data_IF_816397405792
#
_entry.id   IF_816397405792
#
_cell.length_a   1.000
_cell.length_b   1.000
_cell.length_c   1.000
_cell.angle_alpha   90.00
_cell.angle_beta   90.00
_cell.angle_gamma   90.00
#
_symmetry.space_group_name_H-M   'P 1'
#
loop_
_entity.id
_entity.type
_entity.pdbx_description
1 polymer ?
#
# COMPACT_ATOMS: atom_id res chain seq x y z
N UNK A 1 -18.57 15.45 22.38
CA UNK A 1 -18.62 16.34 21.65
C UNK A 1 -19.38 17.18 22.99
N UNK A 2 -18.22 18.07 23.66
CA UNK A 2 -18.05 19.30 24.50
C UNK A 2 -17.39 19.60 24.59
N UNK A 3 -17.67 21.26 23.85
CA UNK A 3 -16.78 22.55 23.88
C UNK A 3 -17.15 23.29 25.04
N UNK A 4 -15.99 23.31 25.61
CA UNK A 4 -15.55 23.88 27.08
C UNK A 4 -14.04 25.06 27.02
N UNK A 5 -13.80 26.07 26.73
CA UNK A 5 -12.80 27.02 26.54
C UNK A 5 -11.89 27.52 27.32
N UNK A 6 -10.90 27.42 27.29
CA UNK A 6 -9.73 28.22 28.67
C UNK A 6 -9.06 27.63 28.78
N UNK A 7 -7.73 28.17 28.41
CA UNK A 7 -6.37 28.71 28.98
C UNK A 7 -5.33 27.57 29.01
N UNK A 8 -4.25 28.18 29.25
CA UNK A 8 -2.52 27.11 28.86
C UNK A 8 -2.13 26.38 30.40
N UNK A 9 -1.66 25.57 29.41
CA UNK A 9 -0.83 24.44 30.02
C UNK A 9 -0.94 23.28 29.70
N UNK A 10 0.08 22.19 29.54
CA UNK A 10 0.03 21.17 29.36
C UNK A 10 -0.56 20.25 28.28
N UNK A 11 -0.34 20.38 26.97
CA UNK A 11 -0.88 19.50 26.23
C UNK A 11 0.35 18.01 26.45
N UNK A 12 0.00 17.56 26.97
CA UNK A 12 1.08 16.09 26.64
C UNK A 12 -0.81 15.28 26.24
N UNK A 13 0.05 15.14 24.80
CA UNK A 13 -0.30 14.65 23.65
C UNK A 13 -0.36 13.31 24.32
N UNK A 14 -1.46 12.75 24.44
CA UNK A 14 -1.52 10.98 24.73
C UNK A 14 -0.78 10.85 22.93
N UNK A 15 0.58 10.99 22.66
CA UNK A 15 1.17 10.33 21.65
C UNK A 15 0.68 8.96 21.95
N UNK A 16 0.41 8.42 20.68
CA UNK A 16 -0.42 6.71 20.48
C UNK A 16 0.90 6.78 19.74
N UNK A 17 1.45 6.54 19.88
CA UNK A 17 2.72 5.44 19.10
C UNK A 17 2.55 4.51 18.65
N UNK A 18 1.93 4.34 16.74
CA UNK A 18 1.92 3.12 16.63
C UNK A 18 3.06 2.30 16.39
N UNK A 19 2.69 0.63 17.12
CA UNK A 19 3.99 0.18 16.91
C UNK A 19 4.51 -0.35 16.17
N UNK A 20 5.45 -0.08 15.56
CA UNK A 20 6.41 -0.45 14.60
C UNK A 20 6.32 0.46 13.28
N UNK A 21 6.30 1.93 14.10
CA UNK A 21 6.56 2.93 12.89
C UNK A 21 8.08 2.85 12.04
N UNK A 22 7.89 2.52 10.91
CA UNK A 22 8.83 2.04 9.94
C UNK A 22 9.15 3.63 9.13
N UNK A 23 10.15 4.36 9.16
CA UNK A 23 10.56 5.36 8.33
C UNK A 23 11.64 4.53 7.33
N UNK A 24 11.19 5.20 5.95
CA UNK A 24 12.82 4.72 4.80
C UNK A 24 12.96 6.73 4.84
N UNK A 25 14.39 6.79 4.65
CA UNK A 25 14.41 8.26 4.61
C UNK A 25 16.05 8.84 4.09
N UNK A 26 16.64 9.41 3.62
CA UNK A 26 17.93 9.59 3.10
C UNK A 26 18.47 10.93 4.57
N UNK A 27 17.48 11.92 4.50
CA UNK A 27 17.75 12.79 5.19
C UNK A 27 16.75 12.51 6.98
N UNK A 28 17.28 12.64 7.82
CA UNK A 28 15.99 12.70 9.00
C UNK A 28 15.20 14.22 8.93
N UNK A 29 14.16 13.32 8.48
CA UNK A 29 12.85 14.37 8.46
C UNK A 29 12.06 14.03 9.87
N UNK A 30 10.85 14.78 9.81
CA UNK A 30 9.97 15.00 11.05
C UNK A 30 9.37 13.28 11.36
N UNK A 31 8.86 13.12 10.06
CA UNK A 31 8.55 11.22 10.02
C UNK A 31 9.38 10.83 10.84
N UNK A 32 10.80 10.35 10.18
CA UNK A 32 11.72 9.52 10.61
C UNK A 32 12.33 10.18 12.37
N UNK A 33 11.97 11.34 12.73
CA UNK A 33 12.40 11.59 14.27
C UNK A 33 11.33 10.96 15.12
N UNK A 34 10.05 10.83 14.65
CA UNK A 34 8.96 10.22 15.51
C UNK A 34 8.77 8.33 15.04
N UNK A 35 10.09 7.72 13.79
CA UNK A 35 9.37 6.42 13.94
C UNK A 35 10.34 5.63 15.01
N UNK A 36 10.17 4.38 14.92
CA UNK A 36 10.67 3.54 16.05
C UNK A 36 11.87 3.26 15.12
N UNK A 37 12.18 2.58 13.65
CA UNK A 37 13.10 2.36 13.04
C UNK A 37 13.12 3.07 11.60
N UNK A 38 14.30 3.40 11.78
CA UNK A 38 14.74 4.45 10.02
C UNK A 38 15.74 3.31 9.33
N UNK A 39 15.37 3.63 8.12
CA UNK A 39 16.35 2.38 7.28
C UNK A 39 16.79 3.86 6.50
N UNK A 40 18.32 3.80 6.19
CA UNK A 40 18.82 4.43 5.12
C UNK A 40 18.58 3.98 3.50
N UNK A 41 18.13 5.24 3.12
CA UNK A 41 17.37 4.63 1.54
C UNK A 41 17.87 5.47 0.88
N UNK A 42 18.76 5.32 -0.48
CA UNK A 42 19.84 5.03 -1.46
C UNK A 42 19.10 6.74 -1.96
N UNK A 43 19.87 7.44 -2.60
CA UNK A 43 19.14 9.01 -3.23
C UNK A 43 19.17 8.61 -4.78
N UNK A 44 18.59 9.81 -5.58
CA UNK A 44 17.93 9.64 -6.99
C UNK A 44 19.11 9.83 -7.85
N UNK A 45 20.65 9.36 -6.92
CA UNK A 45 21.79 9.55 -8.05
C UNK A 45 22.15 7.69 -7.73
N UNK A 46 21.59 6.94 -6.78
CA UNK A 46 22.30 6.00 -6.13
C UNK A 46 21.42 4.92 -6.83
N UNK A 47 20.29 4.77 -7.47
CA UNK A 47 19.20 4.03 -8.07
C UNK A 47 18.83 4.08 -9.38
N UNK A 48 18.65 3.14 -9.75
CA UNK A 48 18.06 3.17 -11.27
C UNK A 48 16.41 3.12 -11.12
N UNK A 49 15.73 4.25 -11.20
CA UNK A 49 14.12 3.80 -11.29
C UNK A 49 13.60 4.90 -13.01
N UNK A 50 12.24 5.48 -12.88
CA UNK A 50 11.91 5.97 -13.75
C UNK A 50 10.55 7.00 -13.55
N UNK A 51 10.69 8.25 -14.23
CA UNK A 51 9.98 9.54 -13.83
C UNK A 51 9.38 10.03 -14.77
N UNK A 52 8.43 10.08 -14.46
CA UNK A 52 7.01 11.21 -15.72
C UNK A 52 6.69 11.96 -15.30
N UNK A 53 6.21 13.14 -15.66
CA UNK A 53 5.15 14.21 -15.02
C UNK A 53 4.25 14.46 -15.77
N UNK A 54 2.92 15.33 -15.99
CA UNK A 54 2.31 15.65 -16.63
C UNK A 54 2.11 16.70 -17.13
N UNK A 55 3.58 17.81 -16.80
CA UNK A 55 4.05 18.59 -17.54
C UNK A 55 4.42 18.66 -18.65
N UNK A 56 5.29 17.50 -19.21
CA UNK A 56 5.62 16.62 -20.42
C UNK A 56 5.25 15.27 -21.01
N UNK A 57 5.72 14.98 -22.36
CA UNK A 57 5.08 13.44 -22.70
C UNK A 57 6.30 12.52 -22.74
N UNK A 58 7.55 13.20 -21.94
CA UNK A 58 8.94 12.66 -21.49
C UNK A 58 8.85 11.61 -20.86
N UNK A 59 8.85 10.53 -20.71
CA UNK A 59 10.02 9.33 -19.91
C UNK A 59 11.25 9.74 -19.69
N UNK A 60 12.19 9.42 -18.65
CA UNK A 60 13.08 10.02 -18.23
C UNK A 60 13.91 8.59 -17.09
N UNK A 61 15.03 7.89 -17.04
CA UNK A 61 14.91 7.31 -16.16
C UNK A 61 16.11 8.14 -14.83
N UNK A 62 16.23 7.79 -13.70
CA UNK A 62 16.87 7.88 -12.89
C UNK A 62 17.77 6.73 -13.14
N UNK A 63 19.41 7.18 -12.67
CA UNK A 63 20.70 5.95 -13.26
C UNK A 63 21.85 6.48 -12.09
N UNK A 64 21.78 5.48 -11.89
CA UNK A 64 23.02 5.32 -10.44
C UNK A 64 24.44 5.51 -10.82
N UNK A 65 24.50 6.84 -10.33
CA UNK A 65 25.76 7.60 -10.86
C UNK A 65 27.19 6.81 -9.58
N UNK A 66 26.43 6.59 -8.51
CA UNK A 66 27.64 5.83 -7.92
C UNK A 66 26.53 4.73 -7.19
N UNK A 67 27.67 3.95 -6.31
CA UNK A 67 26.51 2.89 -5.31
C UNK A 67 26.23 3.50 -4.28
N UNK A 68 24.99 2.68 -4.18
CA UNK A 68 24.86 3.60 -2.47
C UNK A 68 25.73 3.79 -1.51
N UNK A 69 25.75 4.78 -1.31
CA UNK A 69 26.99 5.26 0.20
C UNK A 69 26.47 4.36 1.48
N UNK A 70 27.57 4.19 2.13
CA UNK A 70 27.37 3.47 3.67
C UNK A 70 26.38 2.26 2.88
N UNK A 71 25.56 2.20 4.38
CA UNK A 71 24.73 1.21 4.27
C UNK A 71 23.39 1.19 3.58
N UNK A 72 23.05 2.22 2.90
CA UNK A 72 22.13 2.70 2.12
C UNK A 72 21.65 1.63 0.94
N UNK A 73 20.53 1.04 0.93
CA UNK A 73 20.07 0.52 -0.11
C UNK A 73 18.72 1.15 -0.81
N UNK A 74 18.28 0.79 -1.91
CA UNK A 74 17.25 1.08 -2.59
C UNK A 74 16.12 0.51 -2.06
N UNK A 75 14.56 1.62 -2.77
CA UNK A 75 13.53 1.24 -1.84
C UNK A 75 13.32 -0.38 -2.52
N UNK A 76 13.42 -0.80 -3.76
CA UNK A 76 13.50 -2.27 -3.88
C UNK A 76 14.27 -3.19 -3.32
N UNK A 77 15.44 -2.58 -2.91
CA UNK A 77 16.29 -3.41 -2.20
C UNK A 77 15.76 -4.07 -0.56
N UNK A 78 15.91 -2.89 -0.54
CA UNK A 78 14.99 -2.52 1.36
C UNK A 78 13.74 -3.74 1.55
N UNK A 79 12.47 -3.34 0.59
CA UNK A 79 11.38 -4.16 0.45
C UNK A 79 11.64 -5.53 -0.08
N UNK A 80 12.48 -5.94 -0.91
CA UNK A 80 12.89 -7.43 -1.44
C UNK A 80 13.72 -8.06 -0.05
N UNK A 81 14.68 -7.28 0.89
CA UNK A 81 15.21 -7.67 1.71
C UNK A 81 14.09 -8.21 2.93
N UNK A 82 12.77 -7.21 3.13
CA UNK A 82 12.12 -7.62 3.92
C UNK A 82 11.39 -8.94 3.86
N UNK A 83 10.72 -8.69 2.35
CA UNK A 83 10.06 -9.85 1.59
C UNK A 83 10.82 -11.15 2.26
N UNK A 84 11.83 -11.10 2.23
CA UNK A 84 13.18 -12.39 2.32
C UNK A 84 12.99 -12.63 4.02
N UNK A 85 13.14 -12.11 4.39
CA UNK A 85 13.30 -11.59 6.12
C UNK A 85 11.45 -12.79 6.95
N UNK A 86 11.05 -11.83 6.03
CA UNK A 86 9.33 -11.93 6.44
C UNK A 86 9.29 -13.34 5.65
N UNK A 87 9.43 -13.99 4.60
CA UNK A 87 9.49 -15.54 4.18
C UNK A 87 9.71 -16.49 5.20
N UNK A 88 10.52 -16.34 5.70
CA UNK A 88 11.60 -17.70 6.84
C UNK A 88 10.60 -16.97 7.95
N UNK A 89 10.72 -16.01 8.42
CA UNK A 89 9.66 -15.67 9.55
C UNK A 89 8.14 -16.42 9.72
N UNK A 90 7.78 -16.46 8.51
CA UNK A 90 5.93 -16.96 8.82
C UNK A 90 6.06 -18.66 8.81
N UNK A 91 6.98 -19.07 8.64
CA UNK A 91 7.04 -20.41 8.79
C UNK A 91 6.51 -20.93 10.14
N UNK A 92 5.20 -21.79 10.17
CA UNK A 92 4.95 -22.07 11.42
C UNK A 92 4.16 -21.42 11.95
N UNK A 93 3.55 -20.14 11.53
CA UNK A 93 2.57 -19.19 11.64
C UNK A 93 1.64 -18.56 10.72
N UNK A 94 2.05 -18.75 9.28
CA UNK A 94 1.12 -18.61 8.35
C UNK A 94 1.82 -19.18 7.09
N UNK A 95 0.56 -20.08 6.42
CA UNK A 95 0.95 -21.16 5.73
C UNK A 95 0.26 -20.14 4.19
N UNK A 96 -0.83 -21.10 3.27
CA UNK A 96 -1.49 -21.15 1.88
C UNK A 96 -3.03 -19.83 2.70
N UNK A 97 -3.08 -19.22 3.10
CA UNK A 97 -4.34 -18.42 3.68
C UNK A 97 -5.53 -17.73 3.01
N UNK A 98 -6.42 -18.00 2.92
CA UNK A 98 -7.83 -17.64 2.64
C UNK A 98 -8.14 -15.83 3.18
N UNK A 99 -7.84 -15.32 2.65
CA UNK A 99 -8.42 -13.42 2.83
C UNK A 99 -9.51 -12.95 2.66
N UNK A 100 -10.44 -12.37 3.07
CA UNK A 100 -12.00 -11.88 2.78
C UNK A 100 -11.57 -10.43 2.71
N UNK A 101 -11.42 -10.10 1.00
CA UNK A 101 -10.71 -8.63 0.77
C UNK A 101 -12.31 -7.75 0.14
N UNK A 102 -12.47 -6.74 0.95
CA UNK A 102 -13.88 -6.18 0.65
C UNK A 102 -13.04 -4.80 -0.64
N UNK A 103 -13.60 -4.98 -1.51
CA UNK A 103 -13.19 -4.11 -2.93
C UNK A 103 -14.66 -3.10 -3.10
N UNK A 104 -13.84 -1.71 -2.86
CA UNK A 104 -15.28 -0.77 -2.78
C UNK A 104 -15.26 -0.68 -4.81
N UNK A 105 -17.02 -0.26 -4.51
CA UNK A 105 -17.74 -0.18 -5.77
C UNK A 105 -16.11 0.77 -6.79
N UNK A 106 -15.72 0.08 -8.06
CA UNK A 106 -14.53 1.20 -8.88
C UNK A 106 -15.25 1.81 -10.09
N UNK A 107 -14.81 2.88 -10.15
CA UNK A 107 -15.09 3.49 -11.58
C UNK A 107 -14.38 2.78 -12.68
N UNK A 108 -14.67 2.68 -13.77
CA UNK A 108 -14.02 2.04 -15.22
C UNK A 108 -14.51 0.87 -14.82
N UNK A 109 -15.65 0.89 -14.10
CA UNK A 109 -16.14 -1.03 -14.03
C UNK A 109 -17.40 -1.05 -13.96
N UNK A 110 -18.40 -2.21 -14.36
CA UNK A 110 -19.65 -2.14 -14.46
C UNK A 110 -20.41 -1.96 -13.35
N UNK A 111 -19.68 -1.87 -12.05
CA UNK A 111 -20.20 -1.50 -10.36
C UNK A 111 -20.27 -0.29 -10.40
N UNK A 112 -19.63 0.80 -11.17
CA UNK A 112 -20.53 1.75 -11.18
C UNK A 112 -21.37 2.45 -11.11
N UNK A 113 -22.38 1.60 -11.60
CA UNK A 113 -23.59 1.91 -12.45
C UNK A 113 -24.32 1.33 -10.88
N UNK A 114 -24.48 1.25 -9.68
CA UNK A 114 -24.70 1.19 -8.64
C UNK A 114 -25.97 1.74 -8.13
N UNK A 115 -25.96 2.98 -8.04
CA UNK A 115 -27.35 3.66 -7.07
C UNK A 115 -27.67 4.47 -8.13
N UNK A 116 -28.45 4.73 -8.98
CA UNK A 116 -28.64 5.40 -9.80
C UNK A 116 -29.83 6.71 -9.38
N UNK A 117 -30.64 6.22 -8.87
CA UNK A 117 -32.05 7.54 -8.36
C UNK A 117 -31.69 7.77 -7.01
N UNK A 118 -30.19 7.78 -6.18
CA UNK A 118 -30.97 8.38 -4.99
C UNK A 118 -29.61 7.08 -4.13
N UNK A 119 -29.65 7.73 -3.24
CA UNK A 119 -28.56 7.27 -1.72
C UNK A 119 -29.25 6.27 -0.90
N UNK A 120 -29.73 5.11 -0.92
CA UNK A 120 -30.13 4.15 0.03
C UNK A 120 -28.73 3.27 1.09
N UNK A 121 -29.07 3.66 2.11
CA UNK A 121 -28.43 3.21 3.30
C UNK A 121 -28.89 1.74 3.67
N UNK A 122 -28.29 0.61 3.47
CA UNK A 122 -28.34 -0.45 4.15
C UNK A 122 -28.59 -0.60 5.65
N UNK A 123 -27.22 -0.03 6.46
CA UNK A 123 -27.81 0.01 7.67
C UNK A 123 -28.73 0.80 8.50
N UNK A 124 -29.95 1.13 7.45
CA UNK A 124 -31.05 2.10 7.85
C UNK A 124 -31.73 1.08 7.61
N UNK A 125 -31.80 0.03 7.08
CA UNK A 125 -33.17 -1.25 6.55
C UNK A 125 -33.51 -0.71 4.92
N UNK A 126 -32.79 0.72 4.53
CA UNK A 126 -33.55 1.04 3.30
C UNK A 126 -33.08 0.43 2.17
N UNK A 127 -32.16 -0.42 1.96
CA UNK A 127 -31.96 -1.79 1.00
C UNK A 127 -30.90 -2.79 1.13
N UNK A 128 -31.05 -3.82 0.58
CA UNK A 128 -30.98 -4.97 1.14
C UNK A 128 -28.74 -5.39 0.67
N UNK A 129 -28.42 -5.96 2.04
CA UNK A 129 -27.01 -5.83 1.14
C UNK A 129 -26.35 -6.84 0.23
N UNK A 130 -26.41 -6.26 -0.79
CA UNK A 130 -25.43 -6.36 -2.10
C UNK A 130 -24.23 -6.56 -2.76
N UNK A 131 -23.33 -7.48 -2.21
CA UNK A 131 -21.83 -7.12 -2.88
C UNK A 131 -21.92 -6.62 -4.29
N UNK A 132 -20.80 -5.80 -4.51
CA UNK A 132 -20.76 -5.16 -6.16
C UNK A 132 -22.13 -4.04 -6.06
N UNK A 133 -22.67 -3.76 -5.32
CA UNK A 133 -24.02 -2.70 -5.63
C UNK A 133 -24.56 -1.72 -4.52
N UNK A 134 -24.76 -2.37 -3.89
CA UNK A 134 -25.05 -1.64 -2.18
C UNK A 134 -24.31 -1.93 -1.27
N UNK A 135 -23.29 -2.84 -1.46
CA UNK A 135 -21.98 -2.67 -0.59
C UNK A 135 -20.35 -3.27 -1.21
N UNK A 136 -20.01 -3.28 -0.55
CA UNK A 136 -18.35 -3.58 -0.90
C UNK A 136 -18.88 -4.51 -2.12
N UNK A 137 -17.49 -4.91 -2.84
CA UNK A 137 -17.54 -7.12 -3.66
C UNK A 137 -16.46 -7.20 -2.36
N UNK A 138 -17.20 -8.39 -2.31
CA UNK A 138 -16.14 -9.37 -1.18
C UNK A 138 -15.89 -10.41 -2.05
N UNK A 139 -14.57 -10.60 -2.05
CA UNK A 139 -13.65 -11.82 -3.06
C UNK A 139 -12.88 -12.41 -2.10
N UNK A 140 -12.56 -13.64 -1.98
CA UNK A 140 -11.44 -14.46 -1.12
C UNK A 140 -10.56 -14.59 -1.95
N UNK A 141 -9.07 -13.95 -1.57
CA UNK A 141 -8.32 -14.27 -1.99
C UNK A 141 -7.30 -15.08 -1.50
N UNK A 142 -6.71 -15.72 -2.38
CA UNK A 142 -5.26 -16.80 -2.07
C UNK A 142 -4.05 -16.07 -1.76
N UNK A 143 -3.88 -16.06 -0.39
CA UNK A 143 -2.17 -15.63 -0.19
C UNK A 143 -1.38 -16.96 0.56
N UNK A 144 -0.11 -17.00 -0.40
CA UNK A 144 0.92 -17.73 0.06
C UNK A 144 2.17 -16.77 0.49
N UNK A 145 1.88 -17.03 1.75
CA UNK A 145 3.17 -16.04 2.88
C UNK A 145 4.57 -16.79 2.86
N UNK A 146 4.54 -18.35 2.87
CA UNK A 146 6.23 -18.75 2.71
C UNK A 146 6.77 -18.60 1.55
N UNK A 147 6.02 -18.56 0.25
CA UNK A 147 6.48 -18.09 -0.75
C UNK A 147 6.28 -16.59 -1.59
N UNK A 148 6.61 -15.44 -0.34
CA UNK A 148 5.92 -14.65 -0.66
C UNK A 148 7.50 -13.68 -1.33
N UNK A 149 8.68 -14.11 -1.12
CA UNK A 149 9.79 -13.38 -1.36
C UNK A 149 10.11 -14.02 -3.34
N UNK A 150 9.25 -15.41 -3.38
CA UNK A 150 9.90 -16.31 -4.92
C UNK A 150 8.57 -14.74 -5.65
N UNK A 151 7.43 -14.68 -5.26
CA UNK A 151 6.30 -13.84 -5.81
C UNK A 151 6.72 -12.37 -6.18
N UNK A 152 7.51 -11.88 -4.90
CA UNK A 152 8.15 -10.33 -5.45
C UNK A 152 8.72 -10.02 -6.08
N UNK A 153 10.12 -11.29 -6.58
CA UNK A 153 11.06 -11.86 -7.21
C UNK A 153 10.77 -12.28 -8.52
N UNK A 154 9.18 -12.15 -9.14
CA UNK A 154 8.74 -12.77 -10.20
C UNK A 154 7.89 -12.34 -10.82
N UNK A 155 7.37 -12.01 -12.12
CA UNK A 155 6.10 -12.06 -12.78
C UNK A 155 4.89 -12.60 -12.28
N UNK A 156 4.00 -12.58 -11.99
CA UNK A 156 2.61 -13.30 -12.04
C UNK A 156 2.20 -14.22 -13.16
N UNK A 157 2.04 -15.84 -13.04
CA UNK A 157 1.55 -15.92 -14.11
C UNK A 157 0.00 -15.69 -14.50
N UNK A 158 -0.82 -14.74 -13.64
CA UNK A 158 -2.18 -13.97 -14.10
C UNK A 158 -1.89 -13.21 -15.55
N UNK A 159 -0.66 -12.25 -15.50
CA UNK A 159 -0.62 -11.67 -16.44
C UNK A 159 -0.84 -12.54 -17.71
N UNK A 160 -0.67 -13.75 -18.08
CA UNK A 160 -1.06 -14.73 -19.04
C UNK A 160 -2.37 -15.37 -19.18
N UNK A 161 -3.26 -15.39 -17.80
CA UNK A 161 -4.29 -16.29 -17.89
C UNK A 161 -5.44 -15.24 -17.87
N UNK A 162 -4.96 -14.16 -17.34
CA UNK A 162 -6.66 -12.96 -17.42
C UNK A 162 -6.15 -11.92 -17.47
N UNK A 163 -4.67 -11.55 -18.20
CA UNK A 163 -4.56 -10.17 -19.58
C UNK A 163 -3.82 -9.19 -18.54
N UNK A 164 -4.37 -7.84 -19.25
CA UNK A 164 -4.02 -7.00 -18.78
C UNK A 164 -4.81 -6.22 -19.17
N UNK A 165 -5.64 -4.81 -18.36
CA UNK A 165 -6.53 -4.00 -18.31
C UNK A 165 -6.54 -3.13 -17.69
N UNK A 166 -7.16 -1.72 -17.82
CA UNK A 166 -7.35 -0.61 -17.13
C UNK A 166 -8.39 0.52 -17.93
N UNK A 167 -8.74 1.46 -17.37
CA UNK A 167 -9.29 2.54 -17.68
C UNK A 167 -10.76 1.72 -18.99
N UNK A 168 -11.57 0.77 -18.14
CA UNK A 168 -12.35 0.07 -18.43
C UNK A 168 -12.46 -0.87 -19.72
N UNK A 169 -10.97 -1.32 -20.15
CA UNK A 169 -10.38 -2.01 -21.50
C UNK A 169 -9.67 -2.89 -20.82
N UNK A 170 -10.61 -4.57 -21.67
CA UNK A 170 -9.54 -5.23 -21.53
C UNK A 170 -9.18 -6.32 -22.34
#
# INVERSE_FOLDING_TARGET
MTIGGGNAGTHQGVEIQVPGALASGRGNNSACLYSDIVLPTASWYEKNDLNTSDMHPFIRPLSAAVDPVWQSRSDWEIYKGFAKAFSEVCVGHLGVEQDVVLTPLMHDSPAELAQPFGVKERHKGECELIPGKTAPQVAVVERDYPNLYKRFTALDPLMNKVGNGGKGIA
#
